data_IF_464828906307
#
_entry.id   IF_464828906307
#
_cell.length_a   1.000
_cell.length_b   1.000
_cell.length_c   1.000
_cell.angle_alpha   90.00
_cell.angle_beta   90.00
_cell.angle_gamma   90.00
#
_symmetry.space_group_name_H-M   'P 1'
#
loop_
_entity.id
_entity.type
_entity.pdbx_description
1 polymer ?
#
# COMPACT_ATOMS: atom_id res chain seq x y z
N UNK A 1 -6.94 -15.28 11.56
CA UNK A 1 -6.98 -14.21 10.11
C UNK A 1 -6.18 -13.56 10.01
N UNK A 2 -5.57 -12.75 10.84
CA UNK A 2 -4.76 -11.61 10.12
C UNK A 2 -3.12 -12.05 10.22
N UNK A 3 -2.93 -13.11 10.85
CA UNK A 3 -1.67 -14.00 11.05
C UNK A 3 -1.53 -15.12 9.53
N UNK A 4 -2.41 -15.43 9.07
CA UNK A 4 -1.81 -16.26 8.06
C UNK A 4 -3.11 -15.75 6.73
N UNK A 5 -2.78 -14.67 6.36
CA UNK A 5 -3.64 -13.87 4.95
C UNK A 5 -3.28 -14.93 3.70
N UNK A 6 -4.13 -15.56 3.28
CA UNK A 6 -3.88 -16.20 1.77
C UNK A 6 -4.27 -14.77 0.48
N UNK A 7 -3.79 -15.05 -0.47
CA UNK A 7 -3.87 -14.07 -1.44
C UNK A 7 -5.59 -13.23 -1.82
N UNK A 8 -6.10 -13.95 -1.66
CA UNK A 8 -7.43 -13.18 -1.97
C UNK A 8 -8.32 -12.59 -0.37
N UNK A 9 -7.68 -13.60 0.32
CA UNK A 9 -7.68 -12.22 1.62
C UNK A 9 -7.19 -10.78 2.15
N UNK A 10 -5.64 -10.64 0.87
CA UNK A 10 -4.95 -9.26 1.10
C UNK A 10 -5.84 -8.30 0.27
N UNK A 11 -6.62 -8.81 -1.00
CA UNK A 11 -7.37 -7.66 -1.55
C UNK A 11 -8.61 -7.09 -0.66
N UNK A 12 -9.08 -8.05 0.28
CA UNK A 12 -10.22 -7.62 0.78
C UNK A 12 -9.66 -6.79 2.29
N UNK A 13 -8.21 -7.15 2.79
CA UNK A 13 -7.61 -6.37 3.70
C UNK A 13 -7.61 -4.74 3.48
N UNK A 14 -7.30 -4.50 2.25
CA UNK A 14 -6.77 -3.44 1.77
C UNK A 14 -7.98 -2.37 1.97
N UNK A 15 -9.30 -2.89 1.92
CA UNK A 15 -10.57 -2.24 2.12
C UNK A 15 -10.94 -1.88 3.78
N UNK A 16 -10.42 -3.32 4.61
CA UNK A 16 -10.21 -2.98 5.84
C UNK A 16 -9.54 -1.48 6.77
N UNK A 17 -8.29 -1.64 5.74
CA UNK A 17 -7.44 -0.39 6.28
C UNK A 17 -7.40 0.32 6.02
N UNK A 18 -8.25 1.30 5.20
CA UNK A 18 -8.29 2.56 4.42
C UNK A 18 -9.67 2.65 4.97
N UNK A 19 -10.27 2.54 5.96
CA UNK A 19 -11.83 2.77 6.34
C UNK A 19 -11.75 4.36 6.67
N UNK A 20 -12.38 5.12 6.95
CA UNK A 20 -12.85 6.50 7.25
C UNK A 20 -13.85 6.67 7.95
N UNK A 21 -14.14 7.35 8.80
CA UNK A 21 -15.59 7.49 9.42
C UNK A 21 -16.48 8.87 8.18
N UNK A 22 -17.86 8.64 8.24
CA UNK A 22 -18.40 9.70 7.53
C UNK A 22 -19.46 10.25 8.34
N UNK A 23 -20.35 9.09 8.79
CA UNK A 23 -21.36 9.49 9.86
C UNK A 23 -22.11 7.95 10.49
N UNK A 24 -22.74 8.61 11.64
CA UNK A 24 -22.71 7.48 12.55
C UNK A 24 -22.75 7.41 13.96
N UNK A 25 -22.82 6.41 14.47
CA UNK A 25 -21.96 6.62 16.02
C UNK A 25 -20.27 6.58 15.93
N UNK A 26 -19.79 7.65 16.05
CA UNK A 26 -18.48 8.12 16.49
C UNK A 26 -17.78 6.39 17.76
N UNK A 27 -18.25 6.58 18.04
CA UNK A 27 -17.44 5.58 19.54
C UNK A 27 -17.80 3.92 18.26
N UNK A 28 -18.25 3.73 17.75
CA UNK A 28 -18.44 1.76 17.15
C UNK A 28 -17.16 2.43 16.05
N UNK A 29 -16.81 3.36 15.47
CA UNK A 29 -15.53 3.36 14.62
C UNK A 29 -14.44 3.47 15.45
N UNK A 30 -14.45 4.35 16.31
CA UNK A 30 -13.34 4.37 17.40
C UNK A 30 -12.90 2.75 17.94
N UNK A 31 -13.95 1.83 18.20
CA UNK A 31 -13.99 0.59 18.81
C UNK A 31 -13.39 -0.18 17.30
N UNK A 32 -13.84 0.36 16.55
CA UNK A 32 -13.36 -0.79 15.04
C UNK A 32 -11.73 -0.45 14.95
N UNK A 33 -11.41 0.98 14.79
CA UNK A 33 -9.97 1.11 14.51
C UNK A 33 -8.74 0.83 15.67
N UNK A 34 -9.61 1.24 17.02
CA UNK A 34 -8.25 0.48 18.02
C UNK A 34 -8.48 -0.91 17.66
N UNK A 35 -9.23 -1.79 17.40
CA UNK A 35 -9.14 -3.24 17.07
C UNK A 35 -8.55 -3.15 15.84
N UNK A 36 -9.00 -2.76 14.82
CA UNK A 36 -7.95 -2.32 13.54
C UNK A 36 -6.07 -2.08 14.08
N UNK A 37 -6.04 -1.24 14.81
CA UNK A 37 -5.23 -0.66 14.94
C UNK A 37 -3.73 -2.54 16.10
N UNK A 38 -4.74 -3.10 17.07
CA UNK A 38 -4.50 -3.84 17.62
C UNK A 38 -4.02 -5.12 16.59
N UNK A 39 -4.52 -5.69 15.70
CA UNK A 39 -4.48 -6.36 14.91
C UNK A 39 -3.29 -6.30 13.75
N UNK A 40 -3.08 -5.08 13.45
CA UNK A 40 -1.66 -4.74 12.34
C UNK A 40 -0.85 -4.49 13.21
N UNK A 41 -0.63 -3.45 14.24
CA UNK A 41 0.60 -3.07 15.02
C UNK A 41 1.37 -4.39 15.67
N UNK A 42 2.79 -4.34 15.02
CA UNK A 42 3.75 -5.49 15.38
C UNK A 42 3.49 -6.91 15.11
N UNK A 43 2.88 -6.86 13.49
CA UNK A 43 2.21 -8.52 13.05
C UNK A 43 3.18 -8.38 12.06
N UNK A 44 4.85 -8.93 11.98
CA UNK A 44 5.24 -8.97 10.94
C UNK A 44 5.29 -10.34 10.30
N UNK A 45 4.28 -10.67 10.66
CA UNK A 45 3.44 -11.94 9.34
C UNK A 45 2.81 -11.13 7.94
N UNK A 46 1.76 -10.29 8.96
CA UNK A 46 1.01 -9.46 7.89
C UNK A 46 1.78 -8.62 6.82
N UNK A 47 2.66 -7.91 7.46
CA UNK A 47 4.08 -7.36 6.59
C UNK A 47 4.05 -7.97 5.70
N UNK A 48 5.03 -9.00 6.17
CA UNK A 48 5.47 -10.04 5.40
C UNK A 48 5.03 -10.64 4.03
N UNK A 49 3.35 -10.82 4.39
CA UNK A 49 2.39 -11.08 2.97
C UNK A 49 1.86 -9.74 2.09
N UNK A 50 1.87 -8.41 2.69
CA UNK A 50 1.65 -7.34 1.96
C UNK A 50 2.72 -7.19 1.38
N UNK A 51 4.08 -7.12 1.43
CA UNK A 51 5.40 -7.44 0.86
C UNK A 51 5.58 -8.07 -0.22
N UNK A 52 5.19 -9.74 -0.36
CA UNK A 52 5.67 -10.48 -0.71
C UNK A 52 4.17 -10.37 -1.91
N UNK A 53 2.90 -10.04 -1.84
CA UNK A 53 2.18 -9.48 -2.75
C UNK A 53 2.66 -8.43 -3.68
N UNK A 54 3.29 -7.30 -2.94
CA UNK A 54 4.01 -5.97 -3.78
C UNK A 54 5.14 -6.89 -4.76
N UNK A 55 6.13 -7.81 -4.16
CA UNK A 55 6.96 -7.89 -4.98
C UNK A 55 6.81 -8.95 -6.68
N UNK A 56 4.98 -9.69 -5.97
CA UNK A 56 4.28 -10.58 -7.26
C UNK A 56 3.78 -9.33 -8.18
N UNK A 57 3.75 -8.52 -8.13
CA UNK A 57 3.71 -7.30 -8.72
C UNK A 57 4.38 -7.02 -9.68
N UNK A 58 5.03 -6.83 -10.81
CA UNK A 58 6.37 -6.66 -11.84
C UNK A 58 6.02 -5.19 -11.74
N UNK A 59 6.73 -4.24 -11.71
CA UNK A 59 6.93 -3.21 -12.12
C UNK A 59 6.82 -2.89 -14.20
N UNK A 60 6.56 -2.19 -14.73
CA UNK A 60 6.56 -1.78 -15.97
C UNK A 60 7.76 -1.93 -16.85
N UNK A 61 8.86 -2.68 -16.43
CA UNK A 61 10.10 -2.51 -16.65
C UNK A 61 10.92 -3.48 -17.42
N UNK A 62 11.53 -3.31 -18.86
CA UNK A 62 11.60 -4.81 -19.31
C UNK A 62 13.57 -5.12 -19.10
N UNK A 63 13.56 -6.09 -19.67
CA UNK A 63 14.91 -6.24 -19.47
C UNK A 63 16.42 -5.04 -19.05
N UNK A 64 16.09 -4.00 -20.18
CA UNK A 64 16.91 -3.09 -20.14
C UNK A 64 15.96 -2.05 -19.53
N UNK A 65 15.96 -1.80 -18.51
CA UNK A 65 14.66 -0.49 -18.07
C UNK A 65 14.20 -0.13 -18.84
N UNK A 66 13.87 -0.37 -19.85
CA UNK A 66 12.69 0.35 -20.88
C UNK A 66 11.30 -0.62 -20.43
N UNK A 67 10.14 1.17 -20.60
CA UNK A 67 9.44 0.90 -20.64
C UNK A 67 8.06 0.24 -21.19
N UNK A 68 7.72 -1.24 -20.56
CA UNK A 68 6.86 -2.45 -21.34
C UNK A 68 5.57 -1.82 -21.31
N UNK A 69 5.19 -1.50 -23.11
CA UNK A 69 3.79 -0.95 -23.23
C UNK A 69 2.73 -2.19 -23.48
N UNK A 70 1.89 -2.15 -22.87
CA UNK A 70 0.68 -2.94 -23.18
C UNK A 70 -0.25 -3.10 -24.30
N UNK A 71 -0.07 -3.93 -24.92
CA UNK A 71 -0.86 -3.75 -26.21
C UNK A 71 -2.48 -4.00 -25.71
N UNK A 72 -3.36 -2.64 -26.04
CA UNK A 72 -4.67 -2.70 -26.42
C UNK A 72 -5.42 -3.17 -27.24
N UNK A 73 -5.58 -4.40 -27.46
CA UNK A 73 -6.36 -4.75 -28.83
C UNK A 73 -6.81 -4.12 -29.68
N UNK A 74 -6.51 -2.83 -30.02
CA UNK A 74 -6.48 -1.79 -31.19
C UNK A 74 -5.10 -1.22 -31.49
N UNK A 75 -3.98 -2.41 -31.32
CA UNK A 75 -2.55 -2.27 -31.92
C UNK A 75 -1.90 -0.92 -31.44
N UNK A 76 -2.13 -0.27 -30.23
CA UNK A 76 -1.54 0.92 -29.90
C UNK A 76 -1.13 0.36 -28.56
N UNK A 77 -0.39 1.06 -28.42
CA UNK A 77 1.25 0.52 -27.42
C UNK A 77 1.00 1.31 -26.38
N UNK A 78 0.37 0.85 -25.23
CA UNK A 78 0.16 2.13 -24.39
C UNK A 78 0.74 1.53 -22.74
N UNK A 79 1.02 2.67 -22.01
CA UNK A 79 1.32 2.43 -20.18
C UNK A 79 0.38 2.75 -19.39
N UNK A 80 0.21 1.33 -19.10
CA UNK A 80 -1.30 1.16 -18.18
C UNK A 80 0.09 2.02 -16.65
N UNK A 81 -0.24 3.07 -16.43
CA UNK A 81 0.56 3.83 -15.50
C UNK A 81 -0.16 3.70 -13.82
N UNK A 82 -1.38 3.85 -13.90
CA UNK A 82 -2.31 3.49 -12.99
C UNK A 82 -1.88 1.99 -12.69
N UNK A 83 -1.86 1.05 -13.33
CA UNK A 83 -2.19 -0.60 -12.48
C UNK A 83 -0.43 -0.66 -12.30
N UNK A 84 0.39 -0.15 -13.18
CA UNK A 84 1.27 -0.36 -13.32
C UNK A 84 2.60 -0.28 -12.24
N UNK A 85 2.14 0.86 -12.12
CA UNK A 85 3.26 2.13 -11.19
C UNK A 85 2.56 3.08 -9.90
N UNK A 86 1.26 3.58 -10.45
CA UNK A 86 0.58 4.14 -9.06
C UNK A 86 0.28 3.24 -8.05
N UNK A 87 -0.17 2.13 -8.36
CA UNK A 87 -0.77 0.82 -7.41
C UNK A 87 0.36 0.28 -6.71
N UNK A 88 1.77 0.11 -7.35
CA UNK A 88 2.94 0.25 -6.26
C UNK A 88 3.33 0.87 -5.70
N UNK A 89 2.87 2.42 -5.80
CA UNK A 89 3.56 3.40 -4.79
C UNK A 89 2.83 3.42 -3.83
N UNK A 90 0.80 3.02 -3.66
CA UNK A 90 0.15 2.95 -2.92
C UNK A 90 0.46 1.92 -2.13
N UNK A 91 0.54 0.15 -2.44
CA UNK A 91 1.12 -0.63 -1.81
C UNK A 91 2.24 -0.45 -0.86
N UNK A 92 3.54 0.45 -1.52
CA UNK A 92 4.72 0.84 -0.44
C UNK A 92 4.51 1.66 0.54
N UNK A 93 3.77 2.85 0.01
CA UNK A 93 3.38 3.82 1.12
C UNK A 93 2.72 3.23 2.51
N UNK A 94 1.43 2.43 1.72
CA UNK A 94 0.53 1.75 2.68
C UNK A 94 1.51 0.87 3.91
N UNK A 95 2.54 -0.39 3.31
CA UNK A 95 3.86 -0.84 3.79
C UNK A 95 4.07 -0.49 5.05
N UNK A 96 4.74 0.98 4.31
CA UNK A 96 5.80 1.95 5.37
C UNK A 96 5.04 1.67 6.33
N UNK A 97 3.79 2.57 6.33
CA UNK A 97 3.10 3.13 7.22
C UNK A 97 2.55 2.04 8.50
N UNK A 98 1.76 0.87 8.00
CA UNK A 98 1.43 -0.02 8.96
C UNK A 98 2.48 -0.87 9.61
N UNK A 99 4.03 -0.88 9.49
CA UNK A 99 5.15 -1.32 9.79
C UNK A 99 5.75 -0.30 10.88
N UNK A 100 5.01 0.78 11.08
CA UNK A 100 5.20 1.42 12.37
C UNK A 100 4.36 1.86 12.60
N UNK A 101 2.83 1.45 12.38
CA UNK A 101 1.53 1.70 13.50
C UNK A 101 1.35 2.66 12.79
N UNK A 102 1.30 3.37 11.69
CA UNK A 102 0.56 4.56 11.36
C UNK A 102 -0.96 4.36 11.10
N UNK A 103 -1.83 5.18 10.83
CA UNK A 103 -3.32 5.13 10.64
C UNK A 103 -3.58 5.91 9.14
N UNK A 104 -2.63 6.72 8.85
CA UNK A 104 -3.12 7.83 7.55
C UNK A 104 -3.56 7.20 6.08
N UNK A 105 -4.36 7.99 5.67
CA UNK A 105 -5.50 7.29 4.78
C UNK A 105 -4.56 8.08 3.42
N UNK A 106 -4.16 9.20 3.09
CA UNK A 106 -3.31 9.64 2.18
C UNK A 106 -2.15 8.59 1.53
N UNK A 107 -1.32 8.45 0.20
CA UNK A 107 -0.32 8.44 0.05
C UNK A 107 0.77 9.51 0.33
N UNK A 108 0.47 10.40 0.18
CA UNK A 108 1.74 11.38 0.95
C UNK A 108 1.74 10.95 2.67
N UNK A 109 1.24 11.68 3.14
CA UNK A 109 0.81 11.43 4.60
C UNK A 109 1.70 10.36 5.28
N UNK A 110 1.93 9.04 4.39
CA UNK A 110 2.27 7.60 4.49
C UNK A 110 3.94 7.90 4.23
N UNK A 111 4.31 8.68 2.95
CA UNK A 111 5.30 9.04 2.71
C UNK A 111 6.27 10.03 4.16
N UNK A 112 5.75 10.74 4.25
CA UNK A 112 5.80 11.60 5.31
C UNK A 112 5.89 11.46 6.17
N UNK A 113 5.16 10.07 7.23
CA UNK A 113 5.31 9.32 7.83
C UNK A 113 6.47 8.38 8.17
N UNK A 114 6.93 8.08 6.55
CA UNK A 114 8.03 6.80 6.71
C UNK A 114 9.46 7.94 6.48
N UNK A 115 9.17 9.00 5.99
CA UNK A 115 10.84 9.65 6.20
C UNK A 115 10.79 10.29 7.60
N UNK A 116 9.92 10.77 7.85
CA UNK A 116 9.78 11.05 9.54
C UNK A 116 10.21 9.88 10.60
N UNK A 117 9.85 9.08 10.11
CA UNK A 117 10.26 7.11 10.91
C UNK A 117 11.62 7.23 10.57
N UNK A 118 12.54 7.76 9.43
CA UNK A 118 13.70 7.01 9.04
C UNK A 118 13.63 6.09 8.20
N UNK A 119 12.49 5.74 7.43
CA UNK A 119 12.65 4.37 6.43
C UNK A 119 12.94 4.51 5.26
N UNK A 120 12.82 5.78 4.93
CA UNK A 120 13.24 6.51 3.49
C UNK A 120 13.90 7.85 3.81
N UNK A 121 15.21 8.26 2.92
CA UNK A 121 16.03 8.96 2.94
C UNK A 121 15.47 10.49 2.27
N UNK A 122 15.89 11.84 2.96
CA UNK A 122 15.42 13.02 1.67
C UNK A 122 14.78 12.65 0.16
N UNK A 123 15.77 12.25 -0.48
CA UNK A 123 16.24 12.28 -1.96
C UNK A 123 14.91 11.31 -2.25
N UNK A 124 14.62 9.79 -2.00
CA UNK A 124 13.57 9.08 -2.18
C UNK A 124 12.84 9.82 -1.48
N UNK A 125 11.82 10.73 -0.09
CA UNK A 125 10.68 11.15 -0.29
C UNK A 125 10.23 12.57 -0.73
N UNK A 126 11.53 13.03 -1.41
CA UNK A 126 11.24 14.24 -2.20
C UNK A 126 10.46 13.75 -3.91
N UNK A 127 11.98 12.68 -4.40
CA UNK A 127 10.89 12.18 -5.47
C UNK A 127 9.93 11.10 -5.74
N UNK A 128 8.88 10.94 -4.49
CA UNK A 128 7.89 9.81 -4.37
C UNK A 128 6.52 11.15 -4.11
N UNK A 129 6.99 12.90 -3.78
CA UNK A 129 5.69 14.16 -3.60
C UNK A 129 5.78 14.50 -4.77
#
# INVERSE_FOLDING_TARGET
>A
WANNPEYNMLLNLNVFLEVRFISGDRSLFDELNSERERCTKNNPHLIAALVRNLISHRPPLGIFNNLVLENNGHNEKSLNIKKSAIGLLVDIARIYALHKGGGMLSTEERFDFAYDRGLINSTSHQDLI
#
